data_IF_628733864990
#
_entry.id   IF_628733864990
#
_cell.length_a   1.000
_cell.length_b   1.000
_cell.length_c   1.000
_cell.angle_alpha   90.00
_cell.angle_beta   90.00
_cell.angle_gamma   90.00
#
_symmetry.space_group_name_H-M   'P 1'
#
loop_
_entity.id
_entity.type
_entity.pdbx_description
1 polymer ?
#
# COMPACT_ATOMS: atom_id res chain seq x y z
N UNK A 1 36.25 -0.83 4.25
CA UNK A 1 35.32 -0.49 4.34
C UNK A 1 34.33 -0.50 4.90
N UNK A 2 33.53 -0.49 6.01
CA UNK A 2 32.54 -0.70 6.34
C UNK A 2 31.29 -0.21 5.52
N UNK A 3 30.57 -1.57 4.73
CA UNK A 3 29.42 -1.01 4.02
C UNK A 3 28.31 -0.81 5.46
N UNK A 4 27.74 0.71 5.09
CA UNK A 4 26.96 1.13 5.59
C UNK A 4 25.55 0.46 5.17
N UNK A 5 25.12 -0.55 5.27
CA UNK A 5 23.59 -1.40 4.95
C UNK A 5 22.75 0.03 4.99
N UNK A 6 22.39 0.06 3.39
CA UNK A 6 21.18 0.45 2.80
C UNK A 6 20.19 0.62 3.98
N UNK A 7 19.50 1.52 4.51
CA UNK A 7 19.07 2.09 5.32
C UNK A 7 17.26 2.14 5.06
N UNK A 8 16.08 1.28 4.84
CA UNK A 8 14.64 2.01 4.92
C UNK A 8 13.84 2.84 5.55
N UNK A 9 13.15 3.15 4.97
CA UNK A 9 12.09 3.84 5.97
C UNK A 9 10.74 3.53 6.06
N UNK A 10 10.35 2.88 7.80
CA UNK A 10 9.03 2.41 7.82
C UNK A 10 8.11 3.85 8.11
N UNK A 11 6.89 3.13 7.74
CA UNK A 11 5.84 4.70 7.71
C UNK A 11 4.42 3.79 7.47
N UNK A 12 3.72 4.83 7.34
CA UNK A 12 2.27 4.00 7.28
C UNK A 12 1.07 4.49 6.30
N UNK A 13 0.72 3.20 5.52
CA UNK A 13 -0.33 3.92 4.54
C UNK A 13 -1.83 4.15 5.66
N UNK A 14 -2.31 5.19 4.65
CA UNK A 14 -3.44 6.15 5.66
C UNK A 14 -4.41 5.92 5.73
N UNK A 15 -4.50 4.83 5.08
CA UNK A 15 -5.97 4.15 4.92
C UNK A 15 -6.60 3.53 6.36
N UNK A 16 -5.58 2.39 6.56
CA UNK A 16 -5.26 2.22 7.89
C UNK A 16 -5.80 3.49 9.23
N UNK A 17 -5.73 4.89 8.77
CA UNK A 17 -5.91 5.35 10.10
C UNK A 17 -7.06 6.75 9.61
N UNK A 18 -7.57 6.21 8.33
CA UNK A 18 -8.32 7.28 7.85
C UNK A 18 -9.78 7.54 8.61
N UNK A 19 -10.18 6.83 9.56
CA UNK A 19 -11.27 7.26 10.84
C UNK A 19 -10.93 8.40 11.57
N UNK A 20 -9.19 8.20 11.90
CA UNK A 20 -8.56 9.28 12.60
C UNK A 20 -8.64 10.48 12.32
N UNK A 21 -8.00 10.50 10.48
CA UNK A 21 -8.09 11.63 9.71
C UNK A 21 -10.19 11.74 9.69
N UNK A 22 -10.86 11.40 9.74
CA UNK A 22 -12.28 11.95 9.68
C UNK A 22 -12.54 12.54 10.68
N UNK A 23 -11.83 11.93 12.46
CA UNK A 23 -12.62 12.21 13.95
C UNK A 23 -11.14 13.24 13.85
N UNK A 24 -10.30 13.75 13.65
CA UNK A 24 -9.29 14.72 14.28
C UNK A 24 -8.52 15.51 13.13
N UNK A 25 -9.03 15.63 11.59
CA UNK A 25 -8.35 16.23 10.89
C UNK A 25 -6.91 15.55 10.58
N UNK A 26 -6.78 15.90 9.33
CA UNK A 26 -5.24 15.24 9.08
C UNK A 26 -4.32 15.59 9.86
N UNK A 27 -4.12 16.83 10.49
CA UNK A 27 -2.89 17.72 11.06
C UNK A 27 -2.52 17.10 12.44
N UNK A 28 -3.64 16.74 13.06
CA UNK A 28 -4.05 16.25 14.37
C UNK A 28 -3.40 14.42 14.10
N UNK A 29 -3.85 14.05 13.12
CA UNK A 29 -3.41 12.49 13.09
C UNK A 29 -2.50 11.91 12.50
N UNK A 30 -1.85 12.91 11.83
CA UNK A 30 -0.31 12.80 11.07
C UNK A 30 0.52 13.31 12.76
N UNK A 31 0.18 14.34 13.35
CA UNK A 31 1.24 14.66 14.73
C UNK A 31 1.04 13.47 15.93
N UNK A 32 -0.35 12.60 15.99
CA UNK A 32 -0.37 11.79 17.00
C UNK A 32 0.68 10.50 16.56
N UNK A 33 1.10 10.44 14.96
CA UNK A 33 1.16 9.34 14.51
C UNK A 33 3.12 9.81 14.65
N UNK A 34 2.99 10.77 14.50
CA UNK A 34 5.08 11.64 14.71
C UNK A 34 5.36 11.15 16.40
N UNK A 35 4.32 11.35 17.03
CA UNK A 35 4.38 11.28 19.00
C UNK A 35 4.89 9.70 18.90
N UNK A 36 4.12 9.01 18.32
CA UNK A 36 4.14 7.48 18.11
C UNK A 36 5.29 7.03 17.48
N UNK A 37 6.21 7.82 16.66
CA UNK A 37 7.63 7.83 16.35
C UNK A 37 7.35 7.29 14.82
N UNK A 38 5.72 7.25 14.42
CA UNK A 38 6.28 7.22 12.84
C UNK A 38 6.55 8.84 12.12
N UNK A 39 7.39 8.63 11.25
CA UNK A 39 7.56 10.30 10.19
C UNK A 39 7.86 9.91 8.93
N UNK A 40 7.36 8.44 8.47
CA UNK A 40 6.71 8.58 7.18
C UNK A 40 5.05 7.76 6.93
N UNK A 41 4.50 8.81 5.60
CA UNK A 41 3.26 8.02 5.16
C UNK A 41 3.01 8.38 3.95
N UNK A 42 1.94 7.19 3.54
CA UNK A 42 1.65 6.60 2.03
C UNK A 42 0.34 7.45 2.39
N UNK A 43 0.27 9.01 0.88
CA UNK A 43 -1.69 9.06 1.23
C UNK A 43 -2.51 8.25 0.12
N UNK A 44 -3.40 7.88 1.02
CA UNK A 44 -4.00 6.49 0.55
C UNK A 44 -5.37 6.77 1.01
N UNK A 45 -6.19 7.21 0.43
CA UNK A 45 -8.26 6.81 0.64
C UNK A 45 -8.77 8.23 1.27
N UNK A 46 -7.59 9.51 1.36
CA UNK A 46 -7.50 10.66 1.99
C UNK A 46 -8.72 11.13 1.49
N UNK A 47 -9.54 12.04 1.39
CA UNK A 47 -9.69 13.04 0.46
C UNK A 47 -8.91 14.17 0.33
N UNK A 48 -8.40 14.68 -1.12
CA UNK A 48 -7.23 15.91 -1.34
C UNK A 48 -7.91 16.89 -1.53
N UNK A 49 -8.97 17.75 -0.07
CA UNK A 49 -9.06 18.83 0.13
C UNK A 49 -8.59 19.80 0.42
N UNK A 50 -8.86 20.72 -0.19
CA UNK A 50 -7.13 22.04 0.66
C UNK A 50 -6.70 21.70 2.30
N UNK A 51 -7.96 22.04 3.08
CA UNK A 51 -7.95 21.53 4.15
C UNK A 51 -7.02 20.44 4.56
N UNK A 52 -7.22 19.25 4.13
CA UNK A 52 -6.58 18.09 4.29
C UNK A 52 -4.90 18.16 3.69
N UNK A 53 -4.64 18.58 2.65
CA UNK A 53 -3.37 18.65 2.45
C UNK A 53 -2.68 19.72 2.91
N UNK A 54 -3.74 20.26 3.00
CA UNK A 54 -2.62 22.09 3.90
C UNK A 54 -2.18 21.18 5.41
N UNK A 55 -3.19 20.39 6.10
CA UNK A 55 -3.08 19.79 7.11
C UNK A 55 -1.78 18.87 7.04
N UNK A 56 -1.88 18.41 6.81
CA UNK A 56 -0.60 17.43 6.22
C UNK A 56 0.55 18.11 5.37
N UNK A 57 0.59 19.42 4.86
CA UNK A 57 1.80 20.04 5.04
C UNK A 57 2.15 20.45 5.84
N UNK A 58 1.68 20.97 6.53
CA UNK A 58 2.05 21.16 8.30
C UNK A 58 2.43 20.36 8.76
N UNK A 59 1.76 19.58 8.72
CA UNK A 59 2.07 18.64 10.12
C UNK A 59 3.62 18.08 9.74
N UNK A 60 3.79 18.11 8.32
CA UNK A 60 5.45 17.29 7.72
C UNK A 60 6.47 17.93 8.03
N UNK A 61 5.94 19.62 8.09
CA UNK A 61 7.36 20.71 8.34
C UNK A 61 7.21 20.58 9.91
N UNK A 62 6.11 20.67 10.83
CA UNK A 62 6.62 20.62 12.27
C UNK A 62 6.82 19.94 12.77
N UNK A 63 6.53 18.09 12.15
CA UNK A 63 6.39 17.28 13.01
C UNK A 63 8.16 16.40 12.24
N UNK A 64 8.56 17.14 10.82
CA UNK A 64 9.73 16.23 10.35
C UNK A 64 9.13 14.96 9.97
N UNK A 65 8.01 14.57 8.88
CA UNK A 65 7.33 13.58 8.40
C UNK A 65 7.50 13.75 7.01
N UNK A 66 7.65 12.63 6.17
CA UNK A 66 7.98 12.31 4.82
C UNK A 66 6.73 12.06 4.63
N UNK A 67 6.27 12.37 2.90
CA UNK A 67 5.19 12.00 2.02
C UNK A 67 5.62 11.11 1.28
N UNK A 68 5.69 9.47 1.36
CA UNK A 68 6.77 8.79 0.45
C UNK A 68 5.93 8.81 -0.30
N UNK A 69 4.55 8.48 -0.70
CA UNK A 69 3.74 8.35 -1.93
C UNK A 69 2.20 9.32 -1.90
N UNK A 70 1.86 9.86 -3.15
CA UNK A 70 0.65 9.95 -3.00
C UNK A 70 -0.05 8.93 -3.89
N UNK A 71 -1.64 8.67 -4.07
CA UNK A 71 -2.68 7.69 -4.63
C UNK A 71 -3.28 8.39 -5.37
N UNK A 72 -3.67 7.82 -6.72
CA UNK A 72 -4.73 8.41 -7.65
C UNK A 72 -5.19 7.57 -8.69
N UNK A 73 -6.23 6.97 -9.22
CA UNK A 73 -6.58 5.89 -10.03
C UNK A 73 -6.53 6.96 -11.07
N UNK A 74 -6.03 6.08 -12.32
CA UNK A 74 -5.91 6.55 -14.11
C UNK A 74 -7.08 6.73 -14.20
N UNK A 75 -8.36 5.84 -13.74
CA UNK A 75 -10.19 6.17 -14.24
C UNK A 75 -10.73 6.07 -13.48
N UNK A 76 -11.96 6.08 -13.28
CA UNK A 76 -13.03 5.43 -12.85
C UNK A 76 -12.70 3.70 -12.66
N UNK A 77 -13.02 2.86 -11.65
CA UNK A 77 -13.16 2.00 -11.13
C UNK A 77 -13.81 1.26 -12.03
N UNK A 78 -15.49 2.57 -12.12
CA UNK A 78 -16.57 1.76 -13.07
C UNK A 78 -17.20 3.36 -13.38
N UNK A 79 -17.99 3.16 -14.69
CA UNK A 79 -18.80 4.49 -15.14
C UNK A 79 -19.13 5.07 -14.03
N UNK A 80 -19.26 6.29 -14.01
CA UNK A 80 -19.69 7.50 -13.11
C UNK A 80 -19.68 7.36 -11.62
N UNK A 81 -18.22 6.29 -11.42
CA UNK A 81 -17.76 6.52 -9.91
C UNK A 81 -17.04 7.53 -9.73
N UNK A 82 -17.08 8.54 -8.65
CA UNK A 82 -16.88 9.80 -8.23
C UNK A 82 -15.21 9.61 -7.85
N UNK A 83 -14.64 11.09 -7.69
CA UNK A 83 -13.42 10.38 -7.89
C UNK A 83 -12.54 11.75 -8.40
N UNK A 84 -11.04 11.94 -7.87
CA UNK A 84 -10.52 12.03 -8.79
C UNK A 84 -9.10 11.42 -9.63
N UNK A 85 -9.08 11.45 -10.80
CA UNK A 85 -8.35 10.38 -11.41
C UNK A 85 -7.23 11.17 -12.55
N UNK A 86 -6.30 10.60 -13.18
CA UNK A 86 -5.64 11.45 -14.11
C UNK A 86 -5.54 11.60 -15.30
N UNK A 87 -6.38 10.35 -15.45
CA UNK A 87 -7.48 11.36 -16.79
C UNK A 87 -8.10 12.52 -17.20
N UNK A 88 -8.25 12.92 -15.89
CA UNK A 88 -9.54 14.16 -15.46
C UNK A 88 -8.92 15.27 -14.80
N UNK A 89 -8.04 15.02 -13.97
CA UNK A 89 -7.60 15.89 -12.71
C UNK A 89 -6.30 15.99 -12.45
N UNK A 90 -5.64 15.70 -13.78
CA UNK A 90 -4.00 15.61 -14.05
C UNK A 90 -3.16 16.89 -13.14
N UNK A 91 -3.38 17.98 -13.56
CA UNK A 91 -2.80 18.92 -12.61
C UNK A 91 -3.17 19.23 -11.54
N UNK A 92 -4.19 18.99 -11.13
CA UNK A 92 -4.71 19.27 -9.85
C UNK A 92 -3.68 17.64 -9.21
N UNK A 93 -3.81 16.83 -8.97
CA UNK A 93 -2.97 15.83 -8.60
C UNK A 93 -1.51 16.10 -8.59
N UNK A 94 -0.85 16.47 -9.70
CA UNK A 94 0.59 17.06 -9.75
C UNK A 94 0.84 18.51 -8.40
N UNK A 95 -0.23 19.14 -8.44
CA UNK A 95 -0.11 20.50 -7.68
C UNK A 95 -0.41 19.46 -5.91
N UNK A 96 -1.00 18.53 -6.19
CA UNK A 96 -0.99 18.02 -4.49
C UNK A 96 -0.17 17.11 -4.26
N UNK A 97 0.89 16.55 -5.11
CA UNK A 97 2.21 15.83 -5.28
C UNK A 97 2.90 16.91 -4.61
N UNK A 98 3.17 17.87 -5.11
CA UNK A 98 4.04 19.29 -4.80
C UNK A 98 3.92 20.15 -3.98
N UNK A 99 2.67 20.11 -3.34
CA UNK A 99 2.60 20.52 -2.10
C UNK A 99 2.87 19.85 -0.91
N UNK A 100 2.71 18.60 -1.07
CA UNK A 100 3.18 17.07 -0.53
C UNK A 100 4.70 16.80 -0.02
N UNK A 101 5.61 18.00 -0.81
CA UNK A 101 6.70 17.18 -1.52
C UNK A 101 7.08 15.98 -1.59
N UNK A 102 6.12 15.17 -2.34
CA UNK A 102 6.76 13.83 -2.85
C UNK A 102 6.63 13.94 -4.23
N UNK A 103 7.46 13.17 -5.19
CA UNK A 103 8.10 12.26 -6.22
C UNK A 103 7.21 11.12 -6.42
N UNK A 104 6.66 10.50 -5.98
CA UNK A 104 6.03 9.31 -6.05
C UNK A 104 4.37 9.02 -5.89
N UNK A 105 4.11 8.76 -6.82
CA UNK A 105 2.29 8.27 -7.06
C UNK A 105 2.08 7.57 -7.11
N UNK A 106 1.16 6.36 -6.61
CA UNK A 106 0.43 5.09 -6.86
C UNK A 106 -0.74 5.13 -7.94
N UNK A 107 -0.80 3.99 -8.45
CA UNK A 107 -2.67 3.44 -9.32
C UNK A 107 -2.43 2.23 -7.78
N UNK A 108 -3.76 2.50 -7.18
CA UNK A 108 -4.06 1.35 -6.28
C UNK A 108 -4.30 -0.03 -6.46
N UNK A 109 -4.89 -0.14 -7.63
CA UNK A 109 -5.67 -0.71 -8.28
C UNK A 109 -5.92 -0.48 -9.86
N UNK A 110 -5.91 -1.24 -10.99
CA UNK A 110 -6.34 -1.38 -12.45
C UNK A 110 -7.88 -1.55 -12.30
N UNK A 111 -8.98 -0.58 -12.96
CA UNK A 111 -10.16 -0.84 -13.02
C UNK A 111 -10.66 -1.95 -13.58
N UNK A 112 -11.95 -2.41 -13.08
CA UNK A 112 -12.51 -3.45 -12.45
C UNK A 112 -12.88 -4.17 -13.96
N UNK A 113 -13.52 -3.07 -15.32
CA UNK A 113 -13.62 -3.25 -16.42
C UNK A 113 -11.66 -3.36 -17.66
N UNK A 114 -10.83 -3.02 -16.69
CA UNK A 114 -10.11 -3.88 -17.13
C UNK A 114 -9.46 -5.09 -17.12
N UNK A 115 -9.94 -6.12 -16.16
CA UNK A 115 -9.67 -7.52 -15.20
C UNK A 115 -10.25 -8.32 -16.34
N UNK A 116 -11.25 -8.17 -17.08
CA UNK A 116 -12.17 -9.13 -17.87
C UNK A 116 -11.09 -9.39 -19.19
N UNK A 117 -10.12 -9.28 -19.85
CA UNK A 117 -9.47 -10.17 -20.60
C UNK A 117 -7.58 -9.16 -21.12
N UNK A 118 -6.91 -9.80 -21.11
CA UNK A 118 -5.40 -9.87 -21.52
C UNK A 118 -5.21 -8.48 -22.53
N UNK A 119 -6.17 -8.78 -23.23
CA UNK A 119 -6.49 -7.09 -24.25
C UNK A 119 -6.43 -5.68 -23.47
N UNK A 120 -8.11 -6.05 -22.74
CA UNK A 120 -8.37 -4.44 -21.88
C UNK A 120 -7.22 -4.46 -20.62
N UNK A 121 -6.53 -5.59 -20.10
CA UNK A 121 -5.36 -4.96 -19.18
C UNK A 121 -4.26 -4.69 -20.21
N UNK A 122 -3.92 -4.87 -21.37
CA UNK A 122 -2.53 -4.38 -22.19
C UNK A 122 -3.06 -2.94 -22.20
N UNK A 123 -4.50 -2.19 -23.07
CA UNK A 123 -4.85 -1.37 -22.91
C UNK A 123 -4.70 -0.74 -21.75
N UNK A 124 -5.09 -0.69 -20.54
CA UNK A 124 -5.06 -0.30 -19.29
C UNK A 124 -3.56 0.08 -18.96
N UNK A 125 -2.45 -0.28 -19.55
CA UNK A 125 -0.97 -0.90 -18.87
C UNK A 125 -0.34 0.09 -19.89
N UNK A 126 -0.94 0.41 -21.50
CA UNK A 126 -0.26 1.50 -22.91
C UNK A 126 -0.95 2.98 -22.03
N UNK A 127 -2.03 3.08 -21.43
CA UNK A 127 -2.48 4.59 -20.86
C UNK A 127 -1.39 4.70 -19.53
N UNK A 128 -1.68 3.76 -19.00
CA UNK A 128 -0.70 4.30 -17.27
C UNK A 128 0.68 4.39 -17.60
N UNK A 129 1.31 3.43 -18.47
CA UNK A 129 2.71 4.27 -18.91
C UNK A 129 2.91 5.15 -19.57
N UNK A 130 1.78 5.62 -20.63
CA UNK A 130 1.83 7.24 -21.31
C UNK A 130 1.63 8.04 -20.09
N UNK A 131 0.98 7.80 -19.15
CA UNK A 131 0.62 8.73 -18.11
C UNK A 131 1.88 8.97 -17.38
N UNK A 132 2.70 7.58 -16.82
CA UNK A 132 3.89 7.94 -16.42
C UNK A 132 4.97 8.55 -16.74
N UNK A 133 4.60 8.67 -17.96
CA UNK A 133 5.87 9.87 -19.13
C UNK A 133 5.42 10.65 -18.33
N UNK A 134 4.53 11.54 -18.87
CA UNK A 134 3.41 12.61 -18.20
C UNK A 134 3.96 13.08 -17.02
N UNK A 135 3.86 11.84 -15.84
CA UNK A 135 4.05 12.29 -15.00
C UNK A 135 5.90 12.72 -14.38
N UNK A 136 6.15 12.19 -15.35
CA UNK A 136 7.90 12.44 -14.96
C UNK A 136 8.32 13.52 -15.50
N UNK A 137 7.46 14.17 -16.51
CA UNK A 137 8.11 15.46 -16.89
C UNK A 137 7.76 16.52 -15.98
N UNK A 138 7.00 16.22 -14.85
CA UNK A 138 6.82 16.99 -13.68
C UNK A 138 7.58 16.56 -12.25
N UNK A 139 8.61 15.53 -12.62
CA UNK A 139 9.89 14.28 -11.83
C UNK A 139 8.78 13.76 -10.93
N UNK A 140 7.43 13.10 -10.94
CA UNK A 140 6.54 12.48 -10.11
C UNK A 140 6.72 10.99 -11.12
N UNK A 141 7.57 9.85 -10.34
CA UNK A 141 7.00 8.48 -10.73
C UNK A 141 6.08 7.80 -10.58
N UNK A 142 5.33 7.25 -11.51
CA UNK A 142 4.24 5.92 -11.12
C UNK A 142 4.74 4.89 -11.01
N UNK A 143 3.88 3.58 -9.64
CA UNK A 143 4.15 2.48 -9.47
C UNK A 143 2.41 2.22 -9.51
N UNK A 144 2.79 0.61 -9.47
CA UNK A 144 1.46 -0.24 -9.88
C UNK A 144 1.01 -0.87 -8.26
N UNK A 145 0.38 -0.81 -7.23
CA UNK A 145 0.33 -1.87 -6.01
C UNK A 145 -0.80 -2.71 -6.80
N UNK A 146 -0.20 -3.95 -5.95
CA UNK A 146 -1.04 -5.31 -6.71
C UNK A 146 -2.16 -5.56 -5.34
N UNK A 147 -3.01 -6.15 -5.79
CA UNK A 147 -4.12 -6.77 -4.59
C UNK A 147 -3.96 -8.57 -5.24
N UNK A 148 -5.06 -9.44 -4.58
CA UNK A 148 -4.60 -10.53 -4.97
C UNK A 148 -5.33 -11.02 -6.86
N UNK A 149 -6.34 -9.76 -6.87
CA UNK A 149 -6.88 -10.33 -8.48
C UNK A 149 -5.69 -10.03 -9.81
N UNK A 150 -4.46 -9.88 -9.36
CA UNK A 150 -3.71 -9.36 -10.23
C UNK A 150 -2.80 -10.75 -10.19
N UNK A 151 -3.36 -12.15 -9.70
CA UNK A 151 -2.84 -13.15 -9.26
C UNK A 151 -3.92 -13.95 -10.67
N UNK A 152 -5.15 -13.38 -11.17
CA UNK A 152 -5.50 -14.50 -12.31
C UNK A 152 -4.51 -14.12 -13.71
N UNK A 153 -4.53 -15.48 -13.78
CA UNK A 153 -3.77 -16.40 -15.47
C UNK A 153 -4.79 -15.92 -16.51
N UNK A 154 -3.88 -15.49 -17.44
CA UNK A 154 -4.31 -15.41 -18.77
C UNK A 154 -2.78 -16.09 -19.83
N UNK A 155 -3.63 -16.81 -20.26
CA UNK A 155 -2.76 -17.90 -21.49
C UNK A 155 -1.34 -18.36 -20.21
N UNK A 156 -1.74 -18.23 -18.68
CA UNK A 156 -0.43 -19.25 -17.71
C UNK A 156 0.02 -18.24 -17.68
N UNK A 157 -0.13 -16.87 -17.77
CA UNK A 157 0.81 -15.68 -17.27
C UNK A 157 0.15 -15.05 -16.33
N UNK A 158 0.36 -14.42 -15.09
CA UNK A 158 -0.21 -13.58 -14.01
C UNK A 158 -0.52 -12.00 -14.71
N UNK A 159 -1.71 -11.74 -14.22
CA UNK A 159 -1.87 -10.33 -14.72
C UNK A 159 -1.12 -9.35 -14.27
N UNK A 160 -0.55 -9.38 -13.09
CA UNK A 160 0.69 -9.03 -12.56
C UNK A 160 1.80 -8.53 -12.90
N UNK A 161 2.49 -9.47 -13.56
CA UNK A 161 3.24 -10.02 -15.00
C UNK A 161 3.45 -9.70 -16.36
N UNK A 162 1.88 -9.68 -16.84
CA UNK A 162 1.77 -8.72 -18.01
C UNK A 162 1.40 -7.46 -17.71
N UNK A 163 1.91 -6.48 -16.77
CA UNK A 163 1.51 -5.51 -16.50
C UNK A 163 3.08 -4.75 -16.48
N UNK A 164 3.97 -5.85 -15.69
CA UNK A 164 5.19 -5.68 -15.58
C UNK A 164 5.68 -5.79 -16.77
N UNK A 165 5.51 -6.42 -17.67
CA UNK A 165 6.59 -6.98 -19.10
C UNK A 165 5.83 -5.85 -20.11
N UNK A 166 4.73 -5.49 -19.72
CA UNK A 166 4.63 -4.65 -21.07
C UNK A 166 4.99 -3.33 -20.52
N UNK A 167 4.66 -2.58 -19.37
CA UNK A 167 5.62 -1.27 -19.29
C UNK A 167 7.11 -0.83 -18.80
N UNK A 168 7.39 0.28 -19.20
CA UNK A 168 8.67 0.90 -19.26
C UNK A 168 9.07 1.82 -18.08
N UNK A 169 7.28 2.58 -18.02
CA UNK A 169 7.89 3.83 -16.77
C UNK A 169 7.79 3.66 -15.81
N UNK A 170 6.60 2.86 -15.57
CA UNK A 170 5.89 2.49 -13.85
C UNK A 170 6.78 1.59 -13.31
N UNK A 171 7.03 1.52 -11.66
CA UNK A 171 7.23 0.90 -11.25
C UNK A 171 6.33 -0.23 -10.43
N UNK A 172 6.69 -0.62 -9.16
CA UNK A 172 5.84 -0.91 -8.71
C UNK A 172 5.97 -0.93 -6.95
N UNK A 173 4.67 -1.16 -6.59
CA UNK A 173 4.40 -0.98 -4.88
C UNK A 173 4.10 -2.64 -4.88
N UNK A 174 4.84 -3.26 -4.15
CA UNK A 174 3.94 -4.50 -3.45
C UNK A 174 3.44 -4.72 -2.43
N UNK A 175 2.71 -5.46 -2.33
CA UNK A 175 2.01 -6.40 -1.12
C UNK A 175 2.11 -7.07 -0.66
N UNK A 176 3.10 -7.78 0.25
CA UNK A 176 3.00 -8.95 0.70
C UNK A 176 2.10 -9.98 1.15
N UNK A 177 0.70 -9.51 1.42
CA UNK A 177 -0.37 -10.07 2.10
C UNK A 177 -1.20 -10.57 0.50
N UNK A 178 -0.99 -9.60 -0.34
CA UNK A 178 -1.82 -10.09 -1.57
C UNK A 178 -1.05 -10.78 -2.28
N UNK A 179 0.39 -10.89 -2.77
CA UNK A 179 1.05 -12.19 -3.03
C UNK A 179 0.55 -13.24 -2.82
N UNK A 180 0.81 -12.95 -0.95
CA UNK A 180 0.74 -14.91 -0.59
C UNK A 180 -0.70 -14.94 -0.97
N UNK A 181 -1.66 -14.26 -0.65
CA UNK A 181 -3.24 -14.29 -1.27
C UNK A 181 -3.70 -14.90 -2.61
N UNK A 182 -2.62 -14.24 -3.65
CA UNK A 182 -2.69 -15.01 -4.80
C UNK A 182 -1.75 -15.99 -5.34
N UNK A 183 -1.12 -16.90 -3.80
CA UNK A 183 -0.56 -18.07 -4.61
C UNK A 183 0.53 -18.48 -4.18
N UNK A 184 1.60 -17.16 -3.48
CA UNK A 184 2.67 -17.07 -4.36
C UNK A 184 3.38 -17.01 -2.94
N UNK A 185 4.98 -17.35 -3.03
CA UNK A 185 5.56 -17.30 -2.00
C UNK A 185 6.44 -15.93 -2.30
N UNK A 186 5.45 -14.60 -0.84
CA UNK A 186 6.04 -12.84 -1.16
C UNK A 186 7.60 -13.14 -1.05
N UNK A 187 8.49 -13.19 -0.48
CA UNK A 187 10.00 -13.62 -0.76
C UNK A 187 10.87 -13.54 -2.38
N UNK A 188 10.42 -14.81 -2.87
CA UNK A 188 10.44 -15.28 -4.07
C UNK A 188 10.03 -14.22 -4.93
N UNK A 189 8.65 -13.86 -4.67
CA UNK A 189 8.59 -12.79 -5.65
C UNK A 189 8.79 -11.53 -5.76
N UNK A 190 8.97 -10.92 -4.70
CA UNK A 190 9.72 -9.85 -4.58
C UNK A 190 10.62 -9.73 -5.55
N UNK A 191 11.83 -10.87 -5.24
CA UNK A 191 13.32 -10.89 -5.62
C UNK A 191 12.76 -10.80 -7.52
N UNK A 192 11.91 -11.39 -7.98
CA UNK A 192 11.31 -11.28 -9.22
C UNK A 192 10.63 -9.45 -10.05
N UNK A 193 10.59 -9.01 -8.80
CA UNK A 193 10.77 -7.41 -9.11
C UNK A 193 11.86 -6.66 -8.66
N UNK A 194 13.24 -6.92 -8.37
CA UNK A 194 13.82 -6.43 -8.46
C UNK A 194 14.39 -4.88 -9.25
N UNK A 195 14.72 -3.86 -8.78
CA UNK A 195 15.13 -2.86 -9.62
C UNK A 195 14.07 -2.32 -10.09
N UNK A 196 12.52 -2.57 -9.97
CA UNK A 196 11.27 -1.94 -10.30
C UNK A 196 10.61 -1.22 -8.71
N UNK A 197 11.05 -2.03 -7.99
CA UNK A 197 10.05 -1.71 -6.86
C UNK A 197 10.98 -0.63 -5.48
N UNK A 198 10.25 0.46 -5.53
CA UNK A 198 10.49 1.16 -4.39
C UNK A 198 9.79 1.61 -2.64
N UNK A 199 8.41 0.76 -2.92
CA UNK A 199 7.69 1.05 -2.18
C UNK A 199 7.35 -0.72 -1.68
N UNK A 200 6.98 -0.88 -0.55
CA UNK A 200 6.51 -2.21 -0.56
C UNK A 200 5.48 -2.49 0.94
N UNK A 201 4.35 -2.57 0.81
CA UNK A 201 3.17 -3.01 2.27
C UNK A 201 3.68 -3.55 2.75
N UNK A 202 4.22 -3.28 4.28
CA UNK A 202 3.69 -4.55 4.68
C UNK A 202 2.24 -4.76 5.50
N UNK A 203 1.59 -5.50 4.69
CA UNK A 203 0.36 -6.19 5.56
C UNK A 203 0.37 -7.30 5.73
N UNK A 204 0.15 -7.52 7.37
CA UNK A 204 0.33 -9.04 7.93
C UNK A 204 -0.98 -10.02 8.11
N UNK A 205 -1.61 -10.62 8.41
CA UNK A 205 -2.26 -11.85 8.49
C UNK A 205 -2.56 -12.79 9.32
N UNK A 206 -3.24 -13.26 9.69
CA UNK A 206 -3.14 -14.07 10.65
C UNK A 206 -4.26 -15.20 10.30
N UNK A 207 -4.70 -16.90 10.28
CA UNK A 207 -5.86 -17.17 10.86
C UNK A 207 -6.71 -17.30 11.83
N UNK A 208 -7.97 -16.38 11.76
CA UNK A 208 -8.75 -16.50 13.23
C UNK A 208 -8.78 -17.39 13.85
N UNK A 209 -9.29 -17.45 15.18
CA UNK A 209 -10.03 -18.52 16.19
C UNK A 209 -11.21 -18.95 15.82
N UNK A 210 -11.02 -20.61 15.59
CA UNK A 210 -12.62 -20.66 15.34
C UNK A 210 -13.23 -21.33 16.80
N UNK A 211 -14.54 -21.21 16.87
CA UNK A 211 -15.16 -21.83 18.21
C UNK A 211 -16.16 -22.81 17.95
N UNK A 212 -15.83 -24.09 18.06
CA UNK A 212 -16.58 -24.82 18.07
C UNK A 212 -18.26 -24.55 17.81
N UNK A 213 -18.75 -25.02 16.86
CA UNK A 213 -19.93 -24.53 16.41
C UNK A 213 -21.16 -25.03 17.63
N UNK A 214 -22.23 -24.16 17.77
CA UNK A 214 -23.13 -24.44 19.00
C UNK A 214 -24.43 -25.02 18.73
N UNK A 215 -24.89 -26.05 19.76
CA UNK A 215 -25.80 -26.62 19.24
C UNK A 215 -27.11 -26.10 18.66
N UNK A 216 -27.61 -26.26 17.42
CA UNK A 216 -28.83 -25.95 16.67
C UNK A 216 -27.98 -24.65 15.67
N UNK A 217 -26.92 -24.52 15.24
CA UNK A 217 -26.30 -23.90 14.82
C UNK A 217 -26.41 -23.82 13.50
N UNK A 218 -26.45 -22.99 12.37
CA UNK A 218 -26.41 -23.45 10.68
C UNK A 218 -25.15 -23.77 10.46
N UNK A 219 -24.81 -25.08 10.43
CA UNK A 219 -23.44 -25.71 9.91
C UNK A 219 -22.82 -25.50 8.45
N UNK A 220 -24.21 -24.87 7.41
CA UNK A 220 -23.88 -24.14 6.16
C UNK A 220 -23.09 -22.70 6.65
N UNK A 221 -24.04 -21.97 7.57
CA UNK A 221 -23.17 -20.64 7.87
C UNK A 221 -22.04 -21.00 8.31
N UNK A 222 -21.90 -21.98 9.86
CA UNK A 222 -20.49 -22.37 9.83
C UNK A 222 -19.29 -22.55 8.83
N UNK A 223 -19.35 -23.64 8.07
CA UNK A 223 -18.47 -24.31 7.28
C UNK A 223 -18.35 -22.96 6.30
N UNK A 224 -19.23 -21.54 5.90
CA UNK A 224 -18.73 -20.54 5.12
C UNK A 224 -17.88 -19.71 5.98
N UNK A 225 -17.70 -19.58 7.09
CA UNK A 225 -17.16 -18.70 7.59
C UNK A 225 -15.75 -19.67 8.04
N UNK A 226 -15.76 -21.23 8.52
CA UNK A 226 -14.55 -21.53 8.35
C UNK A 226 -13.68 -21.56 6.98
N UNK A 227 -14.08 -21.43 5.91
CA UNK A 227 -13.80 -20.86 4.59
C UNK A 227 -12.98 -19.78 4.74
N UNK A 228 -13.34 -18.91 5.29
CA UNK A 228 -12.98 -17.27 5.36
C UNK A 228 -12.30 -16.88 6.98
N UNK A 229 -11.38 -17.77 7.42
CA UNK A 229 -10.85 -17.57 8.69
C UNK A 229 -9.58 -16.51 8.23
N UNK A 230 -9.29 -15.03 7.47
CA UNK A 230 -8.20 -14.78 6.94
C UNK A 230 -8.51 -13.55 7.92
N UNK A 231 -7.97 -12.65 8.68
CA UNK A 231 -8.03 -11.63 9.30
C UNK A 231 -6.61 -11.30 9.32
N UNK A 232 -6.97 -9.46 8.83
CA UNK A 232 -5.44 -8.37 8.63
C UNK A 232 -5.27 -8.75 10.65
N UNK A 233 -3.79 -8.32 10.62
CA UNK A 233 -2.93 -8.34 11.85
C UNK A 233 -1.93 -7.56 11.42
N UNK A 234 -1.46 -7.04 13.29
CA UNK A 234 -0.73 -5.99 13.35
C UNK A 234 0.61 -6.42 12.66
N UNK A 235 1.61 -5.88 11.82
CA UNK A 235 2.67 -6.45 11.54
C UNK A 235 3.57 -7.06 12.81
N UNK A 236 3.97 -8.51 12.56
CA UNK A 236 4.50 -9.19 13.31
C UNK A 236 3.85 -10.37 14.37
N UNK A 237 2.35 -9.55 14.22
CA UNK A 237 1.04 -10.48 15.03
C UNK A 237 0.91 -11.82 13.94
N UNK A 238 0.92 -11.46 12.78
CA UNK A 238 0.10 -12.80 12.03
C UNK A 238 1.34 -13.63 11.63
N UNK A 239 0.75 -14.34 10.33
CA UNK A 239 1.65 -15.63 9.69
C UNK A 239 2.73 -15.52 8.27
N UNK A 240 2.89 -14.04 8.48
CA UNK A 240 3.60 -13.94 7.26
C UNK A 240 5.29 -13.76 7.33
N UNK A 241 6.24 -13.86 6.52
CA UNK A 241 7.86 -13.79 6.80
C UNK A 241 7.83 -12.41 6.84
N UNK A 242 7.67 -11.35 7.43
CA UNK A 242 7.48 -10.34 7.54
C UNK A 242 9.02 -9.50 7.28
N UNK A 243 10.15 -10.54 8.60
CA UNK A 243 11.62 -9.88 8.14
C UNK A 243 12.27 -10.44 6.82
N UNK A 244 11.74 -11.40 6.59
CA UNK A 244 12.20 -11.70 5.08
C UNK A 244 12.02 -10.93 3.84
N UNK A 245 10.30 -10.71 4.12
CA UNK A 245 10.01 -9.81 3.33
C UNK A 245 10.68 -8.36 2.91
N UNK A 246 11.05 -7.20 4.36
CA UNK A 246 11.44 -6.46 4.11
C UNK A 246 13.21 -6.36 3.57
N UNK A 247 13.68 -7.68 3.98
CA UNK A 247 14.68 -8.42 3.49
C UNK A 247 15.39 -8.25 2.09
N UNK A 248 14.44 -8.76 1.49
CA UNK A 248 14.24 -8.71 -0.02
C UNK A 248 13.52 -7.73 -0.56
N UNK A 249 12.95 -6.97 0.06
CA UNK A 249 11.97 -5.56 -0.67
C UNK A 249 13.45 -4.72 -0.45
N UNK A 250 14.68 -4.27 0.48
CA UNK A 250 15.66 -3.71 0.64
C UNK A 250 16.72 -3.88 -0.46
N UNK A 251 16.84 -5.57 -0.21
CA UNK A 251 17.39 -5.79 -1.69
C UNK A 251 17.02 -5.47 -3.11
N UNK A 252 15.94 -5.51 -3.08
CA UNK A 252 15.38 -5.56 -4.65
C UNK A 252 15.20 -4.07 -4.93
N UNK A 253 15.56 -2.84 -4.19
CA UNK A 253 15.58 -1.82 -4.08
C UNK A 253 14.21 -0.67 -3.62
N UNK A 254 13.37 -1.53 -2.68
CA UNK A 254 12.75 -0.67 -1.80
C UNK A 254 13.24 0.50 -1.00
N UNK A 255 12.83 1.35 -0.77
CA UNK A 255 13.11 2.45 0.49
C UNK A 255 12.36 2.89 1.65
N UNK A 256 10.68 2.33 0.67
CA UNK A 256 9.53 2.78 1.86
C UNK A 256 9.12 1.39 2.14
N UNK A 257 8.97 1.02 3.51
CA UNK A 257 8.24 -0.13 4.36
C UNK A 257 6.54 0.44 4.78
N UNK A 258 5.61 -0.20 3.82
CA UNK A 258 4.53 1.21 4.48
C UNK A 258 3.63 -0.28 5.10
N UNK A 259 3.32 0.27 6.49
CA UNK A 259 2.16 -0.93 7.40
C UNK A 259 0.86 -0.45 6.47
N UNK A 260 0.27 -1.46 6.31
CA UNK A 260 -1.24 -1.42 5.98
C UNK A 260 -2.21 -2.28 6.96
N UNK A 261 -3.08 -2.38 7.50
CA UNK A 261 -4.29 -2.98 7.99
C UNK A 261 -5.85 -2.30 7.37
N UNK A 262 -6.50 -3.09 6.72
CA UNK A 262 -7.55 -2.80 6.05
C UNK A 262 -8.77 -3.17 7.16
N UNK A 263 -8.79 -3.61 8.21
CA UNK A 263 -9.64 -3.80 9.23
C UNK A 263 -8.86 -4.24 10.43
N UNK A 264 -9.35 -3.34 11.72
CA UNK A 264 -8.69 -3.47 13.54
C UNK A 264 -9.27 -4.22 13.78
N UNK A 265 -10.51 -4.72 13.70
CA UNK A 265 -11.71 -5.36 13.99
C UNK A 265 -12.03 -4.93 15.66
N UNK A 266 -12.30 -3.49 15.69
CA UNK A 266 -12.80 -2.97 16.14
C UNK A 266 -11.62 -2.47 17.72
N UNK A 267 -10.27 -2.67 17.08
CA UNK A 267 -9.45 -1.93 18.21
C UNK A 267 -9.12 -0.49 17.44
N UNK A 268 -8.62 0.33 18.05
CA UNK A 268 -8.26 1.44 17.86
C UNK A 268 -6.97 1.62 17.10
N UNK A 269 -6.89 2.23 15.55
CA UNK A 269 -6.06 2.40 14.66
C UNK A 269 -4.53 2.89 15.34
N UNK A 270 -4.58 3.57 16.04
CA UNK A 270 -3.41 4.11 16.95
C UNK A 270 -3.26 2.62 17.65
N UNK A 271 -3.72 2.36 18.55
CA UNK A 271 -3.18 1.06 19.28
C UNK A 271 -2.22 -0.09 18.80
N UNK A 272 -3.33 -0.64 17.27
CA UNK A 272 -2.65 -1.26 16.33
C UNK A 272 -1.39 -1.16 15.83
N UNK A 273 -1.42 0.15 15.30
CA UNK A 273 0.29 0.79 14.91
C UNK A 273 1.31 0.75 15.96
N UNK A 274 0.77 1.00 17.25
CA UNK A 274 1.73 0.71 18.16
C UNK A 274 2.19 -0.67 18.53
N UNK A 275 1.16 -1.96 18.42
CA UNK A 275 2.35 -3.03 18.52
C UNK A 275 2.87 -3.37 17.11
N UNK A 276 2.46 -2.98 16.25
CA UNK A 276 3.39 -2.95 14.42
C UNK A 276 4.67 -2.47 15.06
N UNK A 277 4.85 -1.20 15.39
CA UNK A 277 5.86 -0.93 15.60
C UNK A 277 6.79 -1.25 16.26
N UNK A 278 6.41 -1.60 17.74
CA UNK A 278 7.01 -2.54 18.55
C UNK A 278 7.19 -3.73 17.84
N UNK A 279 6.36 -4.59 17.16
CA UNK A 279 7.61 -5.57 16.83
C UNK A 279 7.93 -5.68 15.87
N UNK A 280 8.16 -4.42 15.15
CA UNK A 280 9.51 -3.66 14.30
C UNK A 280 10.05 -3.81 15.03
N UNK A 281 9.98 -2.58 16.00
CA UNK A 281 11.59 -2.65 17.12
C UNK A 281 12.30 -4.51 17.51
N UNK A 282 11.20 -4.95 17.86
CA UNK A 282 12.16 -6.44 18.23
C UNK A 282 12.88 -6.90 16.81
N UNK A 283 12.15 -7.02 16.09
CA UNK A 283 13.04 -7.40 14.53
C UNK A 283 13.67 -6.83 14.36
N UNK A 284 14.57 -5.90 14.99
CA UNK A 284 15.50 -4.77 14.73
C UNK A 284 15.50 -3.30 13.66
N UNK A 285 14.43 -3.34 13.52
CA UNK A 285 14.37 -1.69 12.39
C UNK A 285 13.79 -0.57 13.15
N UNK A 286 14.00 -0.53 14.63
CA UNK A 286 14.14 0.62 15.10
C UNK A 286 14.36 1.98 14.64
N UNK A 287 15.71 1.93 14.00
CA UNK A 287 16.40 3.18 13.57
C UNK A 287 15.92 3.52 12.04
N UNK A 288 14.52 2.33 11.88
CA UNK A 288 14.03 2.60 10.72
C UNK A 288 12.39 3.76 9.83
N UNK A 289 12.30 4.37 11.35
CA UNK A 289 11.36 5.02 11.67
C UNK A 289 11.40 6.30 11.93
N UNK A 290 13.09 6.48 11.73
CA UNK A 290 13.22 7.98 11.55
C UNK A 290 14.08 8.82 10.57
N UNK A 291 13.67 9.58 9.91
CA UNK A 291 14.27 10.10 8.67
C UNK A 291 16.37 10.09 8.98
#
# INVERSE_FOLDING_TARGET
MIHTMKKGLIGIQMSTIKKKVDELGAYETLKTCAEMGYHCMEVSQIPMTPENVSGMRKACDEFGIKIAANTAALEPAAPGAPGEFLTTHFDKIVEDCKALNTDMLRIGMLPITCMGSREKALDFVRRADEMAERLGEHGIDLYYHNHHVEFVKYDGQYLLDIIKDNTKKMGFELDIHWIHRGGENPVAFINQYAGRIRLLHLKDYRIAHIEAPKEGEDMKKFFGNFFNLVEFAEVGEGNLPVKECIEAGLAGGSEYFLIEQDDTYGRDPFESLKISRDNLFKLGYKDWFEL
#
